data_IF_141307018362
#
_entry.id   IF_141307018362
#
_cell.length_a   1.000
_cell.length_b   1.000
_cell.length_c   1.000
_cell.angle_alpha   90.00
_cell.angle_beta   90.00
_cell.angle_gamma   90.00
#
_symmetry.space_group_name_H-M   'P 1'
#
loop_
_entity.id
_entity.type
_entity.pdbx_description
1 polymer ?
#
# COMPACT_ATOMS: atom_id res chain seq x y z
N UNK A 1 -34.43 10.90 31.27
CA UNK A 1 -34.07 11.17 30.28
C UNK A 1 -32.24 10.99 30.10
N UNK A 2 -31.81 9.69 29.73
CA UNK A 2 -30.53 9.73 29.27
C UNK A 2 -30.15 11.14 28.85
N UNK A 3 -29.11 11.74 29.29
CA UNK A 3 -28.33 13.11 28.85
C UNK A 3 -26.98 12.00 27.71
N UNK A 4 -28.09 12.13 26.59
CA UNK A 4 -26.76 12.35 25.78
C UNK A 4 -25.74 13.02 25.71
N UNK A 5 -24.48 13.19 26.46
CA UNK A 5 -23.39 14.47 25.85
C UNK A 5 -22.97 13.56 24.90
N UNK A 6 -22.68 14.36 23.48
CA UNK A 6 -22.64 13.58 22.02
C UNK A 6 -20.83 12.73 21.90
N UNK A 7 -20.30 13.24 23.22
CA UNK A 7 -18.67 12.83 23.45
C UNK A 7 -18.63 12.49 24.79
N UNK A 8 -18.32 11.15 25.11
CA UNK A 8 -17.75 11.33 26.56
C UNK A 8 -16.32 11.49 26.48
N UNK A 9 -15.96 12.87 26.64
CA UNK A 9 -14.40 13.02 26.59
C UNK A 9 -13.64 12.39 27.53
N UNK A 10 -13.81 11.85 28.85
CA UNK A 10 -13.51 10.84 29.96
C UNK A 10 -13.19 9.33 28.96
N UNK A 11 -14.19 8.87 28.20
CA UNK A 11 -13.66 7.70 27.17
C UNK A 11 -12.70 8.05 25.97
N UNK A 12 -13.06 8.76 25.68
CA UNK A 12 -11.94 9.46 24.53
C UNK A 12 -10.45 9.59 25.44
N UNK A 13 -10.34 10.37 26.41
CA UNK A 13 -9.14 10.50 27.02
C UNK A 13 -8.41 9.39 27.07
N UNK A 14 -8.72 8.62 28.14
CA UNK A 14 -8.57 7.03 28.38
C UNK A 14 -7.61 6.02 27.10
N UNK A 15 -8.67 6.22 25.87
CA UNK A 15 -8.14 5.85 24.78
C UNK A 15 -6.76 6.54 24.46
N UNK A 16 -6.74 7.59 24.52
CA UNK A 16 -5.45 8.89 24.10
C UNK A 16 -4.31 8.91 25.53
N UNK A 17 -5.02 8.26 26.52
CA UNK A 17 -3.74 8.13 27.39
C UNK A 17 -2.34 7.63 27.29
N UNK A 18 -2.76 5.97 26.75
CA UNK A 18 -1.29 6.03 25.94
C UNK A 18 -0.41 6.01 24.72
N UNK A 19 -1.09 7.26 23.67
CA UNK A 19 -0.37 7.99 23.20
C UNK A 19 0.55 9.90 23.60
N UNK A 20 -0.63 9.65 24.44
CA UNK A 20 -0.44 11.27 25.22
C UNK A 20 1.06 10.85 26.27
N UNK A 21 0.93 9.68 27.12
CA UNK A 21 2.14 8.96 28.03
C UNK A 21 3.68 9.01 27.35
N UNK A 22 3.39 8.74 26.09
CA UNK A 22 4.22 8.12 24.97
C UNK A 22 4.74 9.39 23.99
N UNK A 23 4.38 10.86 24.74
CA UNK A 23 4.76 12.17 23.73
C UNK A 23 4.51 11.51 21.96
N UNK A 24 3.46 10.52 21.80
CA UNK A 24 3.49 10.53 20.15
C UNK A 24 2.07 10.69 19.92
N UNK A 25 1.39 11.03 20.71
CA UNK A 25 0.15 12.26 20.26
C UNK A 25 0.39 13.61 19.47
N UNK A 26 1.73 14.29 20.22
CA UNK A 26 1.89 15.56 19.12
C UNK A 26 2.14 15.15 18.03
N UNK A 27 3.46 14.15 17.24
CA UNK A 27 3.41 13.74 15.78
C UNK A 27 2.21 13.18 15.33
N UNK A 28 1.02 12.61 15.85
CA UNK A 28 -0.14 12.29 15.14
C UNK A 28 -0.56 13.86 15.32
N UNK A 29 -0.84 14.74 16.47
CA UNK A 29 -1.52 16.13 15.27
C UNK A 29 -0.80 16.95 14.51
N UNK A 30 0.37 16.38 14.47
CA UNK A 30 1.02 17.27 13.41
C UNK A 30 0.98 16.83 12.41
N UNK A 31 1.22 15.37 12.44
CA UNK A 31 0.45 15.07 10.94
C UNK A 31 -0.43 14.72 10.42
N UNK A 32 -1.73 15.05 11.17
CA UNK A 32 -2.98 15.22 10.79
C UNK A 32 -3.26 17.05 10.59
N UNK A 33 -2.45 17.61 11.14
CA UNK A 33 -1.97 18.94 10.92
C UNK A 33 -1.44 19.48 9.60
N UNK A 34 -0.54 18.17 8.95
CA UNK A 34 -0.22 18.82 7.63
C UNK A 34 -0.97 18.31 6.52
N UNK A 35 -1.77 17.40 7.24
CA UNK A 35 -3.25 16.51 6.05
C UNK A 35 -3.92 17.85 6.18
N UNK A 36 -4.35 18.16 7.03
CA UNK A 36 -5.61 19.18 6.64
C UNK A 36 -5.06 20.18 6.11
N UNK A 37 -3.80 20.90 6.11
CA UNK A 37 -3.16 22.03 5.23
C UNK A 37 -3.40 21.72 3.66
N UNK A 38 -2.76 19.95 3.19
CA UNK A 38 -2.94 19.77 2.33
C UNK A 38 -4.59 19.69 1.48
N UNK A 39 -5.31 19.22 2.20
CA UNK A 39 -6.65 18.93 2.26
C UNK A 39 -7.47 20.53 1.88
N UNK A 40 -6.68 21.29 2.72
CA UNK A 40 -7.28 23.03 2.30
C UNK A 40 -6.67 23.27 1.00
N UNK A 41 -5.86 22.85 0.08
CA UNK A 41 -5.04 23.31 -0.92
C UNK A 41 -5.36 22.36 -2.15
N UNK A 42 -6.61 21.66 -1.62
CA UNK A 42 -6.88 20.70 -2.88
C UNK A 42 -8.34 21.21 -3.30
N UNK A 43 -7.97 21.63 -4.71
CA UNK A 43 -8.94 22.23 -5.81
C UNK A 43 -9.95 20.92 -6.33
N UNK A 44 -10.70 21.17 -6.77
CA UNK A 44 -11.90 19.36 -7.04
C UNK A 44 -11.16 19.22 -8.54
N UNK A 45 -10.27 19.60 -8.72
CA UNK A 45 -9.44 18.87 -10.11
C UNK A 45 -8.37 18.10 -10.09
N UNK A 46 -7.72 18.43 -8.63
CA UNK A 46 -6.51 17.82 -8.29
C UNK A 46 -7.38 16.67 -6.87
N UNK A 47 -8.47 16.87 -6.50
CA UNK A 47 -9.02 15.58 -5.86
C UNK A 47 -9.69 14.37 -6.95
N UNK A 48 -9.57 14.96 -8.04
CA UNK A 48 -10.17 14.04 -9.06
C UNK A 48 -9.10 13.12 -9.54
N UNK A 49 -7.73 13.81 -9.54
CA UNK A 49 -6.66 13.12 -10.10
C UNK A 49 -6.02 12.47 -8.71
N UNK A 50 -6.63 12.75 -7.64
CA UNK A 50 -6.09 11.57 -6.04
C UNK A 50 -6.46 10.68 -6.22
N UNK A 51 -8.18 10.73 -6.80
CA UNK A 51 -9.04 9.79 -6.76
C UNK A 51 -8.76 8.83 -7.87
N UNK A 52 -8.07 9.32 -8.91
CA UNK A 52 -7.63 8.60 -10.36
C UNK A 52 -6.32 7.71 -9.89
N UNK A 53 -5.37 8.18 -8.93
CA UNK A 53 -3.87 7.74 -8.85
C UNK A 53 -4.47 6.44 -7.49
N UNK A 54 -5.45 7.02 -6.87
CA UNK A 54 -6.06 5.81 -5.57
C UNK A 54 -6.04 4.84 -6.07
N UNK A 55 -7.09 4.85 -7.32
CA UNK A 55 -7.25 3.41 -7.81
C UNK A 55 -6.74 2.97 -8.58
N UNK A 56 -5.60 3.55 -9.37
CA UNK A 56 -4.39 3.04 -10.27
C UNK A 56 -3.40 2.00 -9.05
N UNK A 57 -3.03 3.03 -7.95
CA UNK A 57 -2.31 2.06 -7.02
C UNK A 57 -3.15 1.22 -6.44
N UNK A 58 -4.82 1.05 -6.04
CA UNK A 58 -5.49 0.00 -5.44
C UNK A 58 -5.24 -1.43 -6.54
N UNK A 59 -5.47 -0.81 -8.24
CA UNK A 59 -5.74 -1.77 -8.75
C UNK A 59 -4.24 -2.69 -9.08
N UNK A 60 -3.15 -1.69 -8.86
CA UNK A 60 -1.88 -2.27 -8.96
C UNK A 60 -1.68 -3.24 -7.70
N UNK A 61 -1.75 -2.71 -6.67
CA UNK A 61 -2.01 -3.43 -5.83
C UNK A 61 -2.53 -4.47 -5.62
N UNK A 62 -3.55 -4.41 -6.05
CA UNK A 62 -4.64 -5.81 -5.67
C UNK A 62 -3.90 -7.10 -7.35
N UNK A 63 -3.32 -6.52 -8.59
CA UNK A 63 -2.87 -7.65 -9.24
C UNK A 63 -2.04 -7.88 -8.79
N UNK A 64 -0.85 -7.06 -8.13
CA UNK A 64 -0.05 -7.98 -8.00
C UNK A 64 -0.14 -8.63 -6.67
N UNK A 65 -0.66 -8.46 -5.52
CA UNK A 65 -1.72 -9.50 -4.85
C UNK A 65 -2.34 -11.04 -5.02
N UNK A 66 -2.57 -11.01 -6.23
CA UNK A 66 -3.45 -11.68 -6.79
C UNK A 66 -2.27 -12.94 -7.47
N UNK A 67 -1.39 -12.08 -8.10
CA UNK A 67 0.02 -12.78 -8.57
C UNK A 67 0.55 -13.49 -7.60
N UNK A 68 1.08 -12.97 -6.37
CA UNK A 68 1.65 -13.29 -5.49
C UNK A 68 0.77 -14.87 -4.92
N UNK A 69 -0.15 -14.43 -4.63
CA UNK A 69 -1.48 -15.47 -4.17
C UNK A 69 -1.44 -16.91 -5.09
N UNK A 70 -1.57 -16.45 -6.48
CA UNK A 70 -1.68 -17.96 -7.20
C UNK A 70 -0.25 -18.38 -7.37
N UNK A 71 0.67 -17.63 -7.04
CA UNK A 71 2.44 -17.99 -7.31
C UNK A 71 2.33 -19.20 -6.24
N UNK A 72 2.01 -18.46 -4.67
CA UNK A 72 2.20 -19.39 -3.95
C UNK A 72 1.10 -20.56 -3.61
N UNK A 73 0.33 -20.45 -4.38
CA UNK A 73 -1.12 -21.61 -4.86
C UNK A 73 -0.42 -23.10 -5.43
N UNK A 74 0.33 -22.04 -6.41
CA UNK A 74 0.93 -23.02 -7.24
C UNK A 74 2.08 -23.91 -6.94
N UNK A 75 3.00 -23.26 -6.27
CA UNK A 75 4.21 -23.72 -4.90
C UNK A 75 3.88 -25.13 -4.42
N UNK A 76 2.77 -24.16 -3.43
CA UNK A 76 2.24 -25.11 -2.34
C UNK A 76 1.50 -26.65 -3.36
N UNK A 77 1.10 -26.50 -4.49
CA UNK A 77 0.59 -27.37 -4.64
C UNK A 77 2.03 -28.64 -5.91
N UNK A 78 3.21 -27.94 -5.17
CA UNK A 78 3.72 -28.98 -5.64
C UNK A 78 4.07 -29.71 -4.36
N UNK A 79 4.44 -30.84 -4.76
CA UNK A 79 4.35 -31.87 -3.82
C UNK A 79 5.86 -32.46 -2.85
N UNK A 80 7.07 -31.76 -4.25
CA UNK A 80 8.62 -31.61 -3.62
C UNK A 80 9.00 -30.31 -3.82
N UNK A 81 9.60 -29.99 -2.65
CA UNK A 81 10.77 -28.89 -3.09
C UNK A 81 11.51 -28.81 -4.23
N UNK A 82 11.13 -27.23 -4.92
CA UNK A 82 12.30 -26.97 -6.40
C UNK A 82 13.22 -27.38 -6.15
N UNK A 83 14.01 -27.65 -6.97
CA UNK A 83 15.14 -28.15 -7.41
C UNK A 83 15.62 -26.73 -7.62
N UNK A 84 17.37 -26.86 -7.36
CA UNK A 84 17.82 -25.27 -8.11
C UNK A 84 17.60 -25.49 -9.81
N UNK A 85 17.52 -26.39 -10.08
CA UNK A 85 17.33 -26.22 -11.71
C UNK A 85 15.92 -26.31 -12.68
N UNK A 86 15.42 -26.52 -11.56
CA UNK A 86 14.16 -26.18 -11.72
C UNK A 86 13.40 -24.71 -11.05
N UNK A 87 14.43 -24.38 -10.94
CA UNK A 87 14.23 -22.68 -10.37
C UNK A 87 14.70 -21.56 -11.28
N UNK A 88 15.73 -22.31 -11.83
CA UNK A 88 16.77 -22.07 -13.06
C UNK A 88 15.75 -21.97 -14.69
N UNK A 89 15.04 -23.14 -14.57
CA UNK A 89 14.39 -23.43 -15.58
C UNK A 89 13.06 -22.78 -15.95
N UNK A 90 12.36 -21.60 -14.73
CA UNK A 90 11.62 -20.60 -14.52
C UNK A 90 12.17 -19.20 -15.64
N UNK A 91 13.27 -19.04 -15.35
CA UNK A 91 13.81 -18.15 -15.98
C UNK A 91 13.31 -17.70 -17.48
N UNK A 92 13.47 -19.67 -18.29
CA UNK A 92 13.30 -20.13 -19.70
C UNK A 92 11.90 -19.98 -19.62
N UNK A 93 11.15 -19.88 -19.06
CA UNK A 93 9.70 -19.56 -19.35
C UNK A 93 9.51 -18.12 -19.77
N UNK A 94 8.20 -18.59 -20.97
CA UNK A 94 7.91 -17.36 -22.00
C UNK A 94 7.36 -16.39 -20.96
N UNK A 95 6.71 -16.28 -20.17
CA UNK A 95 5.88 -15.10 -19.14
C UNK A 95 6.52 -14.95 -18.08
N UNK A 96 7.95 -15.56 -17.43
CA UNK A 96 8.81 -15.27 -16.52
C UNK A 96 9.92 -14.35 -17.63
N UNK A 97 9.90 -14.14 -18.70
CA UNK A 97 10.91 -13.75 -19.66
C UNK A 97 10.12 -12.33 -20.12
N UNK A 98 8.93 -12.10 -19.85
CA UNK A 98 8.26 -11.06 -20.82
C UNK A 98 7.83 -10.26 -19.42
N UNK A 99 7.52 -10.63 -18.07
CA UNK A 99 7.53 -9.96 -16.67
C UNK A 99 9.42 -9.62 -16.43
N UNK A 100 10.30 -10.19 -17.09
CA UNK A 100 11.32 -9.91 -16.75
C UNK A 100 11.53 -8.58 -17.69
N UNK A 101 11.44 -8.50 -19.11
CA UNK A 101 11.92 -7.66 -19.56
C UNK A 101 10.96 -6.22 -19.40
N UNK A 102 9.14 -6.06 -19.25
CA UNK A 102 9.00 -5.72 -18.15
C UNK A 102 9.47 -4.69 -17.18
N UNK A 103 10.11 -5.06 -16.24
CA UNK A 103 10.81 -4.68 -15.51
C UNK A 103 11.72 -3.78 -15.88
N UNK A 104 12.54 -4.74 -16.73
CA UNK A 104 13.75 -4.09 -17.45
C UNK A 104 13.42 -2.69 -18.04
N UNK A 105 12.45 -2.85 -18.82
CA UNK A 105 12.27 -1.22 -19.46
C UNK A 105 11.70 -0.27 -18.68
N UNK A 106 10.73 -0.69 -17.75
CA UNK A 106 10.51 0.04 -16.73
C UNK A 106 11.55 0.79 -15.89
N UNK A 107 12.82 0.14 -15.59
CA UNK A 107 14.15 0.88 -14.68
C UNK A 107 14.58 1.65 -16.37
N UNK A 108 14.67 1.29 -17.38
CA UNK A 108 15.36 1.92 -18.10
C UNK A 108 14.70 3.32 -18.61
N UNK A 109 13.14 3.26 -18.44
CA UNK A 109 12.52 4.66 -18.51
C UNK A 109 12.77 5.63 -17.13
N UNK A 110 13.01 5.12 -16.22
CA UNK A 110 13.13 5.80 -15.21
C UNK A 110 14.24 6.26 -15.16
N UNK A 111 15.40 5.53 -15.31
CA UNK A 111 16.97 5.83 -15.49
C UNK A 111 17.62 6.86 -17.08
N UNK A 112 16.16 7.04 -17.65
CA UNK A 112 16.17 8.24 -18.36
C UNK A 112 15.54 9.51 -17.85
N UNK A 113 14.82 9.84 -17.00
CA UNK A 113 14.15 10.59 -16.34
C UNK A 113 15.13 11.02 -15.42
N UNK A 114 15.64 10.21 -14.66
CA UNK A 114 16.81 10.67 -13.58
C UNK A 114 18.22 11.64 -14.40
#
# INVERSE_FOLDING_TARGET
MTDQSPLDLGDLLSKLEPLIQSGRLDNLVDALSLVSDTVDLLDPAMVEKLALLFEQITAATWSLGNAVRMASAQTAAQTESPSLRQLLSLLRQEDTRRGCAVALRTLNVIGRQL
#
